data_IF_860227770784
#
_entry.id   IF_860227770784
#
_cell.length_a   1.000
_cell.length_b   1.000
_cell.length_c   1.000
_cell.angle_alpha   90.00
_cell.angle_beta   90.00
_cell.angle_gamma   90.00
#
_symmetry.space_group_name_H-M   'P 1'
#
loop_
_entity.id
_entity.type
_entity.pdbx_description
1 polymer ?
#
# COMPACT_ATOMS: atom_id res chain seq x y z
N UNK A 1 -66.09 9.38 -20.78
CA UNK A 1 -65.93 10.18 -19.88
C UNK A 1 -66.11 8.90 -18.86
N UNK A 2 -64.37 8.62 -18.72
CA UNK A 2 -63.50 9.09 -17.84
C UNK A 2 -63.41 8.68 -16.35
N UNK A 3 -62.21 8.38 -15.76
CA UNK A 3 -62.39 7.55 -14.42
C UNK A 3 -60.62 6.85 -15.02
N UNK A 4 -59.77 7.38 -15.46
CA UNK A 4 -57.99 6.66 -15.73
C UNK A 4 -57.56 6.56 -14.26
N UNK A 5 -57.36 5.30 -14.07
CA UNK A 5 -56.38 4.73 -13.00
C UNK A 5 -55.27 5.19 -13.36
N UNK A 6 -54.82 6.14 -11.92
CA UNK A 6 -53.71 7.18 -11.66
C UNK A 6 -52.97 6.22 -10.45
N UNK A 7 -52.97 5.14 -10.45
CA UNK A 7 -51.83 4.52 -9.38
C UNK A 7 -50.97 5.17 -9.28
N UNK A 8 -50.43 5.51 -8.80
CA UNK A 8 -49.02 6.69 -8.64
C UNK A 8 -48.50 5.30 -8.04
N UNK A 9 -47.62 4.27 -8.24
CA UNK A 9 -46.84 3.19 -7.37
C UNK A 9 -45.12 3.85 -7.59
N UNK A 10 -44.91 4.25 -6.73
CA UNK A 10 -43.84 4.79 -6.55
C UNK A 10 -42.68 3.50 -6.67
N UNK A 11 -42.07 3.37 -8.01
CA UNK A 11 -40.45 3.03 -8.08
C UNK A 11 -39.20 2.86 -7.09
N UNK A 12 -39.68 2.59 -5.70
CA UNK A 12 -38.63 2.24 -4.76
C UNK A 12 -37.84 1.37 -5.24
N UNK A 13 -36.09 2.24 -5.11
CA UNK A 13 -34.49 1.67 -5.58
C UNK A 13 -34.89 0.32 -4.81
N UNK A 14 -33.97 -0.53 -5.65
CA UNK A 14 -34.18 -1.81 -5.30
C UNK A 14 -32.81 -1.92 -4.41
N UNK A 15 -33.56 -3.09 -3.30
CA UNK A 15 -32.18 -3.18 -2.02
C UNK A 15 -31.20 -3.68 -2.68
N UNK A 16 -30.75 -4.04 -3.56
CA UNK A 16 -29.93 -3.89 -3.79
C UNK A 16 -29.04 -3.11 -4.56
N UNK A 17 -29.62 -2.37 -5.28
CA UNK A 17 -29.34 -0.83 -5.56
C UNK A 17 -28.66 0.41 -4.42
N UNK A 18 -29.80 0.08 -3.51
CA UNK A 18 -29.28 0.82 -1.95
C UNK A 18 -28.00 0.28 -1.02
N UNK A 19 -27.62 -1.13 -1.63
CA UNK A 19 -26.73 -1.84 -0.81
C UNK A 19 -25.79 -1.46 -2.10
N UNK A 20 -25.40 -1.26 -3.09
CA UNK A 20 -24.70 -0.66 -3.96
C UNK A 20 -24.00 0.37 -4.03
N UNK A 21 -24.89 1.77 -3.91
CA UNK A 21 -24.86 2.29 -3.57
C UNK A 21 -24.31 2.73 -2.18
N UNK A 22 -24.80 2.51 -0.83
CA UNK A 22 -24.10 2.50 0.65
C UNK A 22 -22.83 2.03 0.53
N UNK A 23 -22.09 0.57 -0.12
CA UNK A 23 -20.81 0.41 -0.52
C UNK A 23 -19.65 1.00 -1.28
N UNK A 24 -20.63 1.98 -2.14
CA UNK A 24 -19.62 2.62 -3.15
C UNK A 24 -19.72 4.13 -2.12
N UNK A 25 -20.33 5.06 -1.75
CA UNK A 25 -20.20 5.81 -0.88
C UNK A 25 -19.26 5.12 0.55
N UNK A 26 -19.50 4.32 0.89
CA UNK A 26 -18.61 3.80 1.96
C UNK A 26 -17.17 3.64 1.76
N UNK A 27 -17.19 2.74 0.74
CA UNK A 27 -15.42 2.79 -0.03
C UNK A 27 -15.06 4.07 -0.49
N UNK A 28 -15.97 5.42 -1.05
CA UNK A 28 -15.26 6.33 -0.82
C UNK A 28 -14.69 7.30 0.13
N UNK A 29 -15.85 7.08 1.07
CA UNK A 29 -15.00 7.51 2.38
C UNK A 29 -14.29 7.02 3.09
N UNK A 30 -13.80 5.76 3.05
CA UNK A 30 -12.60 4.92 3.68
C UNK A 30 -11.00 5.46 2.67
N UNK A 31 -11.50 5.52 0.89
CA UNK A 31 -10.07 5.94 0.64
C UNK A 31 -9.79 7.21 0.45
N UNK A 32 -11.18 8.30 1.34
CA UNK A 32 -9.99 9.70 1.38
C UNK A 32 -9.39 10.18 2.82
N UNK A 33 -10.47 9.20 3.67
CA UNK A 33 -9.76 9.28 5.09
C UNK A 33 -7.97 8.41 4.69
N UNK A 34 -8.05 7.62 4.45
CA UNK A 34 -7.09 6.97 4.33
C UNK A 34 -5.98 7.87 3.52
N UNK A 35 -5.86 8.88 2.27
CA UNK A 35 -5.45 9.67 1.92
C UNK A 35 -4.95 11.16 2.94
N UNK A 36 -5.88 11.34 3.75
CA UNK A 36 -5.36 12.08 4.55
C UNK A 36 -4.67 11.77 5.67
N UNK A 37 -4.98 10.71 5.97
CA UNK A 37 -4.07 9.88 6.98
C UNK A 37 -2.79 9.58 6.64
N UNK A 38 -2.49 9.05 5.48
CA UNK A 38 -1.31 8.70 5.14
C UNK A 38 -0.58 10.29 4.45
N UNK A 39 -0.84 11.60 4.09
CA UNK A 39 -0.76 12.51 3.96
C UNK A 39 0.01 13.33 5.22
N UNK A 40 -1.13 13.20 6.05
CA UNK A 40 -0.28 13.59 7.44
C UNK A 40 0.74 12.58 8.20
N UNK A 41 0.86 11.28 8.17
CA UNK A 41 1.78 10.84 8.17
C UNK A 41 2.85 10.90 7.84
N UNK A 42 2.89 11.37 6.23
CA UNK A 42 4.20 11.70 5.62
C UNK A 42 4.78 13.11 6.35
N UNK A 43 3.95 14.07 6.93
CA UNK A 43 4.58 15.08 7.30
C UNK A 43 4.91 14.96 8.89
N UNK A 44 4.30 14.53 9.57
CA UNK A 44 4.71 14.15 10.56
C UNK A 44 6.12 13.53 10.86
N UNK A 45 6.39 12.43 9.79
CA UNK A 45 7.82 11.81 9.38
C UNK A 45 8.45 12.45 9.06
N UNK A 46 8.18 13.68 8.00
CA UNK A 46 9.42 14.24 6.96
C UNK A 46 9.69 15.52 8.35
N UNK A 47 8.56 15.67 8.72
CA UNK A 47 9.10 16.64 9.85
C UNK A 47 9.76 16.28 11.67
N UNK A 48 9.31 15.02 11.61
CA UNK A 48 10.23 14.07 13.36
C UNK A 48 11.47 14.05 12.83
N UNK A 49 11.76 13.17 11.43
CA UNK A 49 12.99 13.33 11.21
C UNK A 49 14.21 14.24 11.51
N UNK A 50 13.86 15.59 10.57
CA UNK A 50 14.35 16.79 10.24
C UNK A 50 14.79 17.22 11.79
N UNK A 51 13.52 17.34 13.11
CA UNK A 51 13.26 18.48 14.40
C UNK A 51 14.38 17.06 15.05
N UNK A 52 14.77 15.85 15.27
CA UNK A 52 15.47 15.06 16.11
C UNK A 52 16.38 15.24 16.05
N UNK A 53 17.47 15.32 16.94
CA UNK A 53 18.62 16.05 17.61
C UNK A 53 19.65 15.33 17.03
N UNK A 54 19.51 14.13 16.83
CA UNK A 54 20.60 13.08 16.94
C UNK A 54 20.81 13.33 14.86
N UNK A 55 19.81 13.77 14.37
CA UNK A 55 19.91 13.37 12.62
C UNK A 55 20.17 14.32 12.17
N UNK A 56 21.59 15.02 12.51
CA UNK A 56 22.74 15.87 12.46
C UNK A 56 22.84 15.59 10.46
N UNK A 57 23.49 14.55 10.82
CA UNK A 57 24.20 13.76 9.48
C UNK A 57 22.91 14.02 8.14
N UNK A 58 22.08 13.79 8.35
CA UNK A 58 20.65 13.77 7.63
C UNK A 58 20.63 15.24 7.29
N UNK A 59 20.08 16.25 7.89
CA UNK A 59 20.41 17.40 7.47
C UNK A 59 21.31 18.34 6.73
N UNK A 60 22.48 17.72 7.35
CA UNK A 60 23.70 18.41 6.43
C UNK A 60 23.56 18.02 4.62
N UNK A 61 22.94 16.05 4.48
CA UNK A 61 22.92 16.01 3.26
C UNK A 61 22.13 16.54 2.87
N UNK A 62 20.78 17.41 3.24
CA UNK A 62 19.76 17.95 2.84
C UNK A 62 20.00 19.45 2.17
N UNK A 63 20.70 19.84 3.21
CA UNK A 63 21.63 21.31 3.36
C UNK A 63 22.51 21.65 1.77
N UNK A 64 23.31 20.33 1.84
CA UNK A 64 24.39 20.23 1.16
C UNK A 64 24.06 19.78 -0.61
N UNK A 65 22.70 19.17 -0.61
CA UNK A 65 22.19 18.74 -1.69
C UNK A 65 22.43 17.46 -2.17
N UNK A 66 23.25 16.87 -1.16
CA UNK A 66 23.51 15.46 -1.52
C UNK A 66 22.40 14.64 -1.41
N UNK A 67 21.50 15.17 -0.64
CA UNK A 67 20.17 14.10 -0.66
C UNK A 67 19.34 15.26 -0.98
N UNK A 68 18.18 15.00 -2.27
CA UNK A 68 17.31 15.85 -2.78
C UNK A 68 15.86 15.88 -1.99
N UNK A 69 14.97 17.14 -1.71
CA UNK A 69 13.54 17.09 -1.05
C UNK A 69 13.04 15.93 -1.85
N UNK A 70 12.96 15.83 -3.49
CA UNK A 70 12.81 14.25 -3.86
C UNK A 70 12.85 13.10 -3.25
N UNK A 71 14.32 12.95 -3.12
CA UNK A 71 14.23 11.67 -2.78
C UNK A 71 14.15 11.51 -1.43
N UNK A 72 14.37 12.18 -0.72
CA UNK A 72 13.63 12.29 0.65
C UNK A 72 12.37 11.56 0.95
N UNK A 73 11.58 12.88 0.03
CA UNK A 73 10.12 11.87 0.16
C UNK A 73 9.67 10.59 -0.98
N UNK A 74 10.61 10.32 -1.85
CA UNK A 74 10.38 8.67 -2.07
C UNK A 74 10.84 8.31 -0.99
N UNK A 75 11.60 8.30 0.05
CA UNK A 75 11.82 7.14 0.90
C UNK A 75 10.94 7.65 2.02
N UNK A 76 10.49 8.56 2.11
CA UNK A 76 9.36 8.29 3.55
C UNK A 76 7.62 7.89 2.72
N UNK A 77 7.70 7.72 1.39
CA UNK A 77 6.80 7.28 0.92
C UNK A 77 6.88 5.51 0.91
N UNK A 78 8.19 5.05 0.56
CA UNK A 78 8.46 3.82 0.98
C UNK A 78 8.45 3.54 2.30
N UNK A 79 8.24 4.35 3.89
CA UNK A 79 8.54 3.93 4.45
C UNK A 79 6.92 3.54 4.72
N UNK A 80 6.35 4.61 4.14
CA UNK A 80 4.79 4.52 4.83
C UNK A 80 3.78 3.18 4.02
N UNK A 81 4.79 2.95 2.82
CA UNK A 81 3.99 1.41 2.42
C UNK A 81 4.91 0.26 3.10
N UNK A 82 6.10 0.45 3.84
CA UNK A 82 6.83 -0.52 4.61
C UNK A 82 5.54 -0.66 5.72
N UNK A 83 5.52 0.44 6.48
CA UNK A 83 4.17 0.34 7.60
C UNK A 83 2.98 -0.23 7.24
N UNK A 84 2.52 0.08 5.90
CA UNK A 84 0.96 -0.03 5.48
C UNK A 84 1.36 -1.74 4.95
N UNK A 85 2.48 -2.48 4.32
CA UNK A 85 2.27 -3.47 3.90
C UNK A 85 2.78 -4.65 5.33
N UNK A 86 3.00 -4.58 6.33
CA UNK A 86 3.47 -4.82 7.64
C UNK A 86 1.79 -5.02 8.31
N UNK A 87 0.91 -4.14 8.43
CA UNK A 87 -0.33 -3.72 8.93
C UNK A 87 -1.15 -4.78 8.27
N UNK A 88 -1.10 -4.89 6.53
CA UNK A 88 -1.76 -6.17 6.03
C UNK A 88 -1.38 -7.71 6.32
N UNK A 89 -0.21 -7.90 6.50
CA UNK A 89 0.16 -9.49 6.35
C UNK A 89 0.42 -9.30 7.76
N UNK A 90 0.12 -8.98 8.52
CA UNK A 90 -0.01 -8.79 10.43
C UNK A 90 -1.17 -9.25 10.44
N UNK A 91 -2.63 -8.33 10.26
CA UNK A 91 -4.02 -8.54 10.41
C UNK A 91 -4.58 -9.99 9.35
N UNK A 92 -3.71 -10.32 8.36
CA UNK A 92 -4.03 -11.50 7.50
C UNK A 92 -3.61 -12.40 8.18
N UNK A 93 -2.89 -12.41 9.19
CA UNK A 93 -1.69 -13.62 9.58
C UNK A 93 -0.62 -14.43 9.00
N UNK A 94 -0.40 -13.68 7.89
CA UNK A 94 0.35 -14.34 6.48
C UNK A 94 1.93 -13.95 6.27
N UNK A 95 2.45 -13.14 7.65
CA UNK A 95 3.82 -12.66 7.55
C UNK A 95 5.04 -14.05 8.22
N UNK A 96 3.94 -14.88 9.11
CA UNK A 96 5.42 -16.05 9.14
C UNK A 96 5.51 -17.42 8.31
N UNK A 97 6.37 -17.78 7.70
CA UNK A 97 6.36 -19.38 7.82
C UNK A 97 5.64 -20.10 7.71
N UNK A 98 4.67 -21.24 7.04
CA UNK A 98 3.86 -22.21 7.91
C UNK A 98 4.60 -22.93 8.50
N UNK A 99 6.16 -23.29 8.67
CA UNK A 99 6.61 -24.15 9.69
C UNK A 99 7.60 -23.19 10.51
N UNK A 100 7.22 -21.84 10.85
CA UNK A 100 7.82 -20.97 11.99
C UNK A 100 7.96 -21.68 13.04
N UNK A 101 8.51 -21.70 14.33
CA UNK A 101 8.24 -22.15 15.80
C UNK A 101 7.38 -21.25 16.28
N UNK A 102 6.44 -22.09 17.15
CA UNK A 102 6.02 -21.09 18.02
C UNK A 102 6.64 -20.22 18.67
N UNK A 103 7.97 -20.50 19.31
CA UNK A 103 8.57 -19.46 20.30
C UNK A 103 8.97 -18.33 19.18
N UNK A 104 9.47 -18.29 18.13
CA UNK A 104 9.84 -16.99 17.54
C UNK A 104 8.37 -16.33 17.19
N UNK A 105 7.34 -17.35 16.79
CA UNK A 105 6.08 -16.28 16.52
C UNK A 105 5.76 -15.41 17.74
N UNK A 106 5.35 -16.03 18.96
CA UNK A 106 5.05 -15.50 20.07
C UNK A 106 6.59 -14.12 20.46
N UNK A 107 7.62 -14.28 20.41
CA UNK A 107 8.71 -13.28 20.51
C UNK A 107 8.33 -12.17 19.38
N UNK A 108 7.54 -12.27 18.34
CA UNK A 108 7.34 -11.17 17.55
C UNK A 108 6.29 -10.72 18.02
N UNK A 109 5.31 -11.61 17.95
CA UNK A 109 4.35 -11.03 18.41
C UNK A 109 4.10 -10.03 19.57
N UNK A 110 5.10 -10.31 20.64
CA UNK A 110 5.16 -9.47 21.85
C UNK A 110 5.97 -8.52 21.98
N UNK A 111 6.64 -8.68 21.25
CA UNK A 111 8.42 -7.77 21.49
C UNK A 111 8.67 -7.00 20.12
N UNK A 112 8.17 -6.90 18.73
CA UNK A 112 7.86 -6.43 17.43
C UNK A 112 6.97 -6.24 17.10
N UNK A 113 5.64 -6.88 17.22
CA UNK A 113 4.53 -6.53 15.99
C UNK A 113 4.00 -5.38 16.05
N UNK A 114 3.81 -4.32 14.99
CA UNK A 114 2.82 -3.60 15.17
C UNK A 114 1.78 -3.10 15.69
N UNK A 115 0.97 -4.42 15.57
CA UNK A 115 -0.72 -4.40 16.37
C UNK A 115 -0.06 -3.69 17.86
N UNK A 116 1.15 -4.02 18.58
CA UNK A 116 0.92 -2.99 19.62
C UNK A 116 0.90 -1.65 19.86
N UNK A 117 1.09 -0.91 18.72
CA UNK A 117 1.58 0.00 18.67
C UNK A 117 0.00 0.72 18.54
N UNK A 118 -1.05 0.36 18.08
CA UNK A 118 -2.06 0.65 17.67
C UNK A 118 -3.09 1.34 18.63
N UNK A 119 -3.02 0.43 19.92
CA UNK A 119 -4.01 1.36 20.99
C UNK A 119 -2.62 2.12 22.07
N UNK A 120 -1.39 1.85 21.81
CA UNK A 120 -0.15 2.57 22.42
C UNK A 120 -0.61 4.34 21.11
N UNK A 121 -0.53 4.08 20.05
CA UNK A 121 -0.51 5.69 19.58
C UNK A 121 -2.37 6.15 20.12
N UNK A 122 -2.80 5.91 20.63
CA UNK A 122 -3.96 7.34 21.26
C UNK A 122 -3.52 7.35 22.47
N UNK A 123 -2.77 6.57 23.42
CA UNK A 123 -2.36 7.07 24.54
C UNK A 123 -1.47 8.00 24.53
N UNK A 124 -2.15 9.77 24.79
CA UNK A 124 -0.42 10.51 24.94
C UNK A 124 0.64 10.80 25.47
N UNK A 125 0.02 9.94 26.76
CA UNK A 125 1.67 9.89 27.44
C UNK A 125 2.48 8.79 26.66
N UNK A 126 2.04 7.97 25.70
CA UNK A 126 3.11 7.01 25.31
C UNK A 126 3.94 8.06 24.14
N UNK A 127 3.57 8.85 24.11
CA UNK A 127 4.40 10.13 23.04
C UNK A 127 5.53 11.15 23.92
N UNK A 128 6.84 10.21 23.28
CA UNK A 128 7.79 10.61 24.44
C UNK A 128 8.98 11.04 23.29
N UNK A 129 10.06 11.51 23.90
CA UNK A 129 11.17 11.50 23.37
C UNK A 129 12.50 10.32 23.15
N UNK A 130 11.67 9.40 23.63
CA UNK A 130 12.38 7.87 23.35
C UNK A 130 12.54 7.37 22.10
N UNK A 131 13.37 6.51 21.39
CA UNK A 131 13.30 6.28 20.20
C UNK A 131 13.25 4.64 20.25
N UNK A 132 12.96 3.96 21.44
CA UNK A 132 13.22 2.42 21.70
C UNK A 132 12.17 2.01 20.32
N UNK A 133 11.03 2.21 20.12
CA UNK A 133 9.88 1.61 18.99
C UNK A 133 10.43 1.90 17.81
N UNK A 134 11.31 3.39 17.08
CA UNK A 134 11.88 3.03 16.11
C UNK A 134 13.11 2.26 16.01
N UNK A 135 13.86 1.80 17.14
CA UNK A 135 14.97 0.85 16.85
C UNK A 135 14.34 -0.30 16.74
N UNK A 136 12.97 -0.60 17.70
CA UNK A 136 12.28 -1.98 17.25
C UNK A 136 11.51 -2.43 15.36
N UNK A 137 11.25 -1.28 15.08
CA UNK A 137 10.98 -1.36 13.94
C UNK A 137 12.09 -1.46 12.78
N UNK A 138 13.24 -0.71 13.28
CA UNK A 138 14.37 -1.16 11.95
C UNK A 138 14.61 -2.48 12.22
N UNK A 139 14.72 -3.35 13.56
CA UNK A 139 15.15 -4.74 13.54
C UNK A 139 14.08 -5.31 12.61
N UNK A 140 12.93 -5.07 12.63
CA UNK A 140 12.04 -5.98 11.86
C UNK A 140 12.26 -5.34 10.39
N UNK A 141 12.38 -4.21 9.60
CA UNK A 141 12.71 -3.94 8.60
C UNK A 141 14.21 -5.03 8.29
N UNK A 142 15.05 -4.80 9.12
CA UNK A 142 16.07 -5.96 8.75
C UNK A 142 15.50 -6.87 8.27
N UNK A 143 15.05 -7.69 9.12
CA UNK A 143 14.79 -9.03 9.48
C UNK A 143 13.76 -9.22 8.53
N UNK A 144 13.32 -8.11 7.69
CA UNK A 144 12.49 -8.45 6.55
C UNK A 144 13.07 -8.60 5.17
N UNK A 145 14.37 -7.95 5.35
CA UNK A 145 15.45 -7.82 4.20
C UNK A 145 15.84 -8.96 4.34
N UNK A 146 17.09 -9.23 5.30
CA UNK A 146 17.71 -10.26 5.13
C UNK A 146 17.17 -11.87 5.58
N UNK A 147 16.26 -11.59 6.42
CA UNK A 147 15.53 -12.63 7.08
C UNK A 147 16.09 -12.84 8.56
N UNK A 148 15.22 -13.15 9.37
CA UNK A 148 15.46 -13.46 11.12
C UNK A 148 14.58 -14.61 11.40
N UNK A 149 15.58 -15.86 11.57
CA UNK A 149 14.81 -16.76 12.16
C UNK A 149 13.81 -16.59 13.55
N UNK A 150 15.01 -15.94 15.01
CA UNK A 150 14.37 -16.02 16.05
C UNK A 150 12.95 -15.11 16.01
N UNK A 151 13.23 -14.02 15.48
CA UNK A 151 11.43 -13.63 14.63
C UNK A 151 10.55 -14.35 13.88
N UNK A 152 10.86 -15.55 13.28
CA UNK A 152 9.81 -16.15 12.39
C UNK A 152 9.72 -14.98 11.26
N UNK A 153 10.92 -14.12 10.38
CA UNK A 153 10.65 -13.32 9.71
C UNK A 153 11.66 -14.26 8.26
N UNK A 154 10.60 -14.02 7.21
CA UNK A 154 10.85 -14.31 6.00
C UNK A 154 12.04 -13.40 5.40
N UNK A 155 12.86 -13.31 4.37
CA UNK A 155 13.81 -12.17 3.19
C UNK A 155 12.72 -12.21 2.13
N UNK A 156 11.72 -11.09 2.59
CA UNK A 156 10.91 -10.46 1.50
C UNK A 156 12.18 -9.62 0.96
N UNK A 157 12.90 -8.73 1.08
CA UNK A 157 13.85 -7.81 -0.01
C UNK A 157 12.42 -7.04 -0.36
N UNK A 158 12.95 -6.29 -1.37
CA UNK A 158 12.09 -5.32 -2.18
C UNK A 158 12.07 -4.51 -1.71
N UNK A 159 10.86 -3.95 -1.03
CA UNK A 159 10.69 -2.62 -0.16
C UNK A 159 11.40 -2.49 1.35
N UNK A 160 11.81 -3.67 1.45
CA UNK A 160 12.65 -4.06 2.78
C UNK A 160 14.24 -3.78 2.44
N UNK A 161 14.36 -3.80 1.12
CA UNK A 161 15.98 -3.64 0.70
C UNK A 161 16.33 -2.78 1.50
N UNK A 162 18.10 -2.52 2.20
CA UNK A 162 18.56 -1.48 2.63
C UNK A 162 18.74 -0.41 1.39
N UNK A 163 19.10 -0.54 0.13
CA UNK A 163 18.44 0.61 -0.77
C UNK A 163 17.88 1.60 -0.86
N UNK A 164 16.46 0.85 0.07
CA UNK A 164 14.99 1.71 -0.55
C UNK A 164 14.93 2.96 0.70
N UNK A 165 15.63 2.52 1.93
CA UNK A 165 15.16 3.69 2.63
C UNK A 165 16.72 4.50 3.29
N UNK A 166 17.80 4.42 2.45
CA UNK A 166 19.40 4.16 3.61
C UNK A 166 19.41 5.72 4.57
N UNK A 167 18.45 6.72 4.49
CA UNK A 167 18.70 7.90 5.17
C UNK A 167 18.08 7.86 6.39
N UNK A 168 16.40 7.23 6.11
CA UNK A 168 16.00 6.71 7.06
C UNK A 168 16.03 5.91 8.12
N UNK A 169 16.70 5.01 7.34
CA UNK A 169 17.13 3.40 8.08
C UNK A 169 18.07 4.09 9.22
N UNK A 170 18.97 4.96 8.73
CA UNK A 170 20.37 5.38 9.44
C UNK A 170 19.68 6.49 10.56
N UNK A 171 18.87 7.40 10.24
CA UNK A 171 18.11 8.12 11.21
C UNK A 171 17.64 7.51 12.51
N UNK A 172 17.10 8.53 13.48
CA UNK A 172 16.51 8.24 14.72
C UNK A 172 15.11 9.35 14.68
N UNK A 173 14.29 8.44 15.31
CA UNK A 173 12.59 8.91 15.58
C UNK A 173 12.02 9.26 16.65
N UNK A 174 11.68 10.05 17.61
CA UNK A 174 10.70 10.23 18.70
C UNK A 174 9.28 9.26 18.32
N UNK A 175 8.86 8.49 19.46
CA UNK A 175 7.89 7.58 19.47
C UNK A 175 6.78 8.96 19.65
N UNK A 176 7.04 9.95 19.87
CA UNK A 176 6.38 11.10 19.59
C UNK A 176 5.19 11.23 18.28
N UNK A 177 6.37 11.39 17.41
CA UNK A 177 6.28 11.32 15.85
C UNK A 177 5.81 9.50 15.17
N UNK A 178 6.45 8.83 15.70
CA UNK A 178 6.55 7.69 15.33
C UNK A 178 4.88 7.16 15.61
N UNK A 179 4.44 7.38 17.07
CA UNK A 179 3.26 7.22 17.18
C UNK A 179 1.90 8.33 16.95
N UNK A 180 2.53 9.42 16.46
CA UNK A 180 1.42 10.18 15.85
C UNK A 180 1.19 9.36 14.42
N UNK A 181 1.97 9.62 13.71
CA UNK A 181 2.39 8.85 12.39
C UNK A 181 1.14 7.39 12.32
N UNK A 182 1.27 6.76 13.51
CA UNK A 182 0.76 5.28 13.50
C UNK A 182 -0.82 5.62 14.10
N UNK A 183 -0.92 6.65 14.61
CA UNK A 183 -2.40 7.35 15.06
C UNK A 183 -3.22 7.54 13.15
N UNK A 184 -2.47 8.44 12.82
CA UNK A 184 -2.62 8.83 11.51
C UNK A 184 -3.20 7.65 10.07
N UNK A 185 -2.30 6.92 10.18
CA UNK A 185 -2.22 5.32 9.77
C UNK A 185 -3.34 4.92 9.57
N UNK A 186 -3.31 4.44 11.19
CA UNK A 186 -4.22 3.20 11.39
C UNK A 186 -5.63 3.71 11.85
N UNK A 187 -6.25 5.02 12.51
CA UNK A 187 -7.03 5.49 12.41
C UNK A 187 -7.27 6.95 11.83
N UNK A 188 -8.95 6.75 11.10
CA UNK A 188 -9.88 7.21 10.43
C UNK A 188 -11.00 8.39 11.47
N UNK A 189 -11.34 9.38 11.11
CA UNK A 189 -12.03 9.72 11.62
C UNK A 189 -13.25 10.56 9.87
N UNK A 190 -13.33 10.19 8.63
CA UNK A 190 -14.05 10.55 7.73
C UNK A 190 -15.58 10.31 7.96
N UNK A 191 -15.73 9.46 9.39
CA UNK A 191 -17.08 8.89 9.11
C UNK A 191 -17.74 9.75 10.48
N UNK A 192 -16.75 11.07 10.73
CA UNK A 192 -17.47 11.76 11.83
C UNK A 192 -16.78 10.71 13.35
N UNK A 193 -16.66 9.78 13.37
CA UNK A 193 -16.41 8.84 14.77
C UNK A 193 -15.21 8.17 14.43
N UNK A 194 -13.82 8.50 15.47
CA UNK A 194 -12.77 7.60 15.07
C UNK A 194 -12.76 6.52 15.19
N UNK A 195 -12.36 6.22 13.98
CA UNK A 195 -12.47 4.21 13.28
C UNK A 195 -11.09 3.57 12.98
N UNK A 196 -11.03 2.26 13.41
CA UNK A 196 -9.55 1.72 12.67
C UNK A 196 -9.70 1.48 11.72
N UNK A 197 -8.58 2.43 10.88
CA UNK A 197 -8.81 1.45 9.18
C UNK A 197 -8.35 0.11 9.14
N UNK A 198 -9.18 -0.40 8.37
CA UNK A 198 -9.18 -1.72 8.05
C UNK A 198 -7.98 -1.82 6.99
N UNK A 199 -7.43 -2.57 7.42
CA UNK A 199 -5.99 -3.02 6.19
C UNK A 199 -6.05 -4.29 6.18
N UNK A 200 -7.03 -5.30 6.46
CA UNK A 200 -7.19 -6.56 6.42
C UNK A 200 -7.39 -6.94 4.96
N UNK A 201 -9.16 -5.99 5.34
CA UNK A 201 -9.74 -6.36 3.77
C UNK A 201 -9.59 -4.94 2.63
N UNK A 202 -8.56 -4.30 2.90
CA UNK A 202 -8.24 -3.07 2.22
C UNK A 202 -7.68 -3.65 0.44
N UNK A 203 -8.11 -3.02 -0.16
CA UNK A 203 -7.91 -4.11 -1.89
C UNK A 203 -7.06 -2.87 -2.39
N UNK A 204 -6.40 -3.58 -4.08
CA UNK A 204 -5.45 -2.88 -4.86
C UNK A 204 -5.87 -1.68 -5.59
N UNK A 205 -7.26 -1.33 -5.62
CA UNK A 205 -7.31 -0.08 -6.01
C UNK A 205 -7.26 0.82 -4.61
N UNK A 206 -7.71 0.79 -3.53
CA UNK A 206 -7.82 1.32 -2.51
C UNK A 206 -6.64 2.05 -2.45
N UNK A 207 -5.58 1.30 -2.19
CA UNK A 207 -3.95 1.85 -2.03
C UNK A 207 -3.15 2.41 -3.47
N UNK A 208 -3.93 2.07 -4.77
CA UNK A 208 -3.75 3.03 -5.76
C UNK A 208 -3.83 4.17 -5.99
N UNK A 209 -5.63 4.10 -5.40
CA UNK A 209 -5.92 5.67 -5.34
C UNK A 209 -5.30 6.55 -4.34
N UNK A 210 -5.06 5.95 -3.30
CA UNK A 210 -3.81 7.08 -2.40
C UNK A 210 -2.75 7.14 -2.91
N UNK A 211 -1.85 6.19 -3.69
CA UNK A 211 -0.75 6.19 -4.16
C UNK A 211 -0.56 7.78 -5.47
N UNK A 212 -1.65 6.94 -6.34
CA UNK A 212 -1.74 8.24 -7.54
C UNK A 212 -1.86 9.55 -6.83
N UNK A 213 -2.66 10.02 -5.53
CA UNK A 213 -2.99 11.33 -4.79
C UNK A 213 -1.68 11.74 -4.48
N UNK A 214 -0.88 11.06 -3.92
CA UNK A 214 0.33 11.38 -2.53
C UNK A 214 1.33 11.84 -4.08
N UNK A 215 2.11 11.21 -5.15
CA UNK A 215 2.38 11.70 -6.43
C UNK A 215 2.22 12.92 -7.05
N UNK A 216 1.40 13.89 -6.66
CA UNK A 216 0.62 15.21 -7.00
C UNK A 216 1.60 15.99 -5.84
N UNK A 217 1.86 15.63 -4.74
CA UNK A 217 2.56 16.15 -3.98
C UNK A 217 4.11 16.50 -4.11
N UNK A 218 4.52 17.76 -4.23
CA UNK A 218 5.45 18.46 -4.07
C UNK A 218 6.51 18.75 -2.61
N UNK A 219 7.45 18.06 -1.91
CA UNK A 219 7.69 18.43 -1.28
C UNK A 219 8.97 19.73 -0.79
N UNK A 220 8.17 20.33 0.44
CA UNK A 220 9.21 21.34 0.70
C UNK A 220 9.51 21.37 2.16
N UNK A 221 11.20 21.95 2.27
CA UNK A 221 12.00 21.17 3.34
C UNK A 221 12.83 22.72 3.64
N UNK A 222 11.70 23.74 4.83
CA UNK A 222 12.47 24.61 5.68
C UNK A 222 13.70 23.77 6.62
N UNK A 223 15.02 24.09 6.15
CA UNK A 223 16.03 23.77 7.15
C UNK A 223 15.87 24.39 8.18
N UNK A 224 16.19 25.53 8.23
CA UNK A 224 16.11 26.41 9.26
C UNK A 224 14.86 26.42 10.36
N UNK A 225 13.78 26.48 10.00
CA UNK A 225 12.67 26.39 10.92
C UNK A 225 12.52 24.98 11.15
N UNK A 226 13.63 24.35 10.67
CA UNK A 226 12.70 22.36 10.35
C UNK A 226 11.83 21.78 10.54
N UNK A 227 11.50 22.71 9.16
CA UNK A 227 9.85 22.38 8.79
C UNK A 227 9.70 21.66 7.80
N UNK A 228 8.42 20.62 7.42
CA UNK A 228 8.82 19.52 6.31
C UNK A 228 7.04 19.97 6.27
N UNK A 229 6.91 20.22 4.89
CA UNK A 229 6.25 20.50 4.12
C UNK A 229 5.43 19.86 2.69
N UNK A 230 4.13 20.81 1.97
CA UNK A 230 4.13 20.37 1.01
C UNK A 230 3.75 21.67 0.15
N UNK A 231 3.75 21.70 -1.37
CA UNK A 231 4.17 23.04 -2.08
C UNK A 231 2.58 23.15 -2.63
N UNK A 232 1.67 23.84 -1.85
CA UNK A 232 -0.01 24.41 -2.05
C UNK A 232 -0.85 24.01 -0.92
N UNK A 233 -0.50 23.22 0.00
CA UNK A 233 -1.13 22.70 1.21
C UNK A 233 -0.12 23.41 1.99
N UNK A 234 -1.07 24.97 2.63
CA UNK A 234 -1.05 26.41 3.64
C UNK A 234 -1.14 27.16 3.15
N UNK A 235 -0.87 28.39 3.98
CA UNK A 235 -0.92 29.82 3.63
C UNK A 235 -0.19 30.43 3.05
N UNK A 236 1.03 29.46 2.19
CA UNK A 236 1.81 29.80 1.49
C UNK A 236 1.30 30.24 -0.19
N UNK A 237 1.10 31.69 -0.24
CA UNK A 237 0.59 31.75 -2.04
C UNK A 237 1.21 30.88 -3.16
N UNK A 238 0.97 30.21 -3.65
CA UNK A 238 1.44 29.16 -4.66
C UNK A 238 0.63 27.65 -5.08
N UNK A 239 -0.51 28.35 -5.39
CA UNK A 239 -1.16 26.43 -5.04
C UNK A 239 -0.64 26.12 -7.32
N UNK A 240 0.28 25.51 -6.79
CA UNK A 240 0.14 24.90 -7.83
C UNK A 240 -0.25 23.25 -8.48
N UNK A 241 -1.28 23.15 -7.63
CA UNK A 241 -2.34 21.92 -7.42
C UNK A 241 -2.41 21.54 -9.47
N UNK A 242 -2.24 22.21 -10.04
CA UNK A 242 -2.82 22.28 -11.53
C UNK A 242 -1.78 21.80 -12.58
N UNK A 243 -0.31 21.82 -12.25
CA UNK A 243 0.82 22.05 -13.00
C UNK A 243 1.28 21.01 -12.79
N UNK A 244 1.49 20.13 -11.48
CA UNK A 244 2.35 18.51 -11.94
C UNK A 244 1.54 17.29 -12.90
N UNK A 245 0.34 17.88 -12.53
CA UNK A 245 -0.56 16.94 -13.36
C UNK A 245 -0.17 16.89 -14.69
N UNK A 246 0.04 18.29 -15.59
CA UNK A 246 0.53 17.65 -17.00
C UNK A 246 2.21 17.54 -17.41
N UNK A 247 3.08 17.74 -16.29
CA UNK A 247 4.06 17.30 -16.38
C UNK A 247 4.50 15.67 -15.92
N UNK A 248 3.97 15.21 -15.29
CA UNK A 248 4.02 13.57 -14.54
C UNK A 248 3.05 13.11 -15.31
N UNK A 249 2.42 13.06 -16.51
CA UNK A 249 1.46 12.16 -17.17
C UNK A 249 0.99 11.01 -16.05
N UNK A 250 0.52 10.69 -15.33
CA UNK A 250 0.17 9.88 -13.98
C UNK A 250 -1.00 9.78 -13.71
N UNK A 251 -2.27 9.07 -14.60
CA UNK A 251 -3.43 8.85 -14.65
C UNK A 251 -3.37 7.38 -14.04
N UNK A 252 -4.68 6.96 -12.96
CA UNK A 252 -4.64 5.61 -13.01
C UNK A 252 -5.96 5.19 -14.40
N UNK A 253 -5.63 3.99 -14.49
CA UNK A 253 -6.49 3.52 -15.62
C UNK A 253 -7.65 2.55 -14.67
N UNK A 254 -8.61 3.13 -14.49
CA UNK A 254 -9.83 2.47 -14.21
C UNK A 254 -9.58 1.30 -14.13
N UNK A 255 -10.42 0.12 -13.23
CA UNK A 255 -10.01 -1.63 -13.35
C UNK A 255 -10.98 -1.82 -14.73
N UNK A 256 -12.52 -1.39 -14.47
CA UNK A 256 -12.83 -2.08 -15.86
C UNK A 256 -12.63 -1.87 -17.15
N UNK A 257 -11.57 -0.98 -17.53
CA UNK A 257 -10.70 -0.58 -18.46
C UNK A 257 -9.33 -1.55 -18.80
N UNK A 258 -9.14 -1.50 -17.23
CA UNK A 258 -7.96 -2.66 -17.57
C UNK A 258 -8.11 -4.15 -17.48
N UNK A 259 -9.24 -5.29 -17.25
CA UNK A 259 -10.22 -6.10 -17.26
C UNK A 259 -10.68 -6.15 -18.73
N UNK A 260 -10.89 -4.97 -19.26
CA UNK A 260 -11.07 -4.87 -20.42
C UNK A 260 -10.25 -4.78 -21.64
N UNK A 261 -8.86 -4.85 -21.49
CA UNK A 261 -7.99 -4.55 -21.73
C UNK A 261 -6.73 -6.28 -21.72
N UNK A 262 -7.05 -6.80 -20.35
CA UNK A 262 -6.64 -7.81 -20.36
C UNK A 262 -7.20 -8.86 -21.06
N UNK A 263 -8.45 -8.73 -21.10
CA UNK A 263 -9.73 -9.43 -21.93
C UNK A 263 -9.32 -9.55 -23.20
N UNK A 264 -9.22 -8.10 -24.49
CA UNK A 264 -8.85 -8.13 -25.47
C UNK A 264 -7.51 -8.52 -26.48
N UNK A 265 -6.66 -8.36 -25.02
CA UNK A 265 -4.80 -8.42 -25.48
C UNK A 265 -4.33 -9.78 -24.99
N UNK A 266 -4.92 -9.85 -23.77
CA UNK A 266 -4.22 -11.09 -22.99
C UNK A 266 -4.47 -12.35 -23.27
N UNK A 267 -6.09 -12.57 -23.06
CA UNK A 267 -6.54 -13.72 -23.00
C UNK A 267 -6.22 -14.25 -24.75
N UNK A 268 -6.14 -13.91 -25.97
CA UNK A 268 -6.01 -14.18 -27.15
C UNK A 268 -4.65 -14.95 -26.88
N UNK A 269 -3.71 -14.18 -26.76
CA UNK A 269 -2.18 -14.81 -26.68
C UNK A 269 -2.15 -16.27 -25.56
N UNK A 270 -2.88 -15.85 -24.35
CA UNK A 270 -3.16 -17.31 -23.59
C UNK A 270 -4.08 -18.66 -24.77
N UNK A 271 -4.45 -18.17 -25.25
CA UNK A 271 -5.60 -19.18 -25.85
C UNK A 271 -4.58 -19.43 -26.91
N UNK A 272 -3.99 -18.94 -28.05
CA UNK A 272 -3.11 -19.21 -29.16
C UNK A 272 -1.92 -20.33 -28.39
N UNK A 273 -1.63 -19.63 -27.45
CA UNK A 273 -0.10 -20.48 -26.65
C UNK A 273 -0.81 -21.89 -26.44
N UNK A 274 -1.31 -22.05 -25.47
CA UNK A 274 -2.20 -23.37 -25.55
C UNK A 274 -2.28 -24.00 -26.44
N UNK A 275 -3.10 -23.45 -27.23
CA UNK A 275 -3.70 -24.41 -28.41
C UNK A 275 -2.28 -24.56 -29.38
N UNK A 276 -1.08 -23.80 -29.61
CA UNK A 276 0.04 -24.51 -30.29
C UNK A 276 1.04 -25.24 -29.50
N UNK A 277 0.53 -25.56 -28.50
CA UNK A 277 1.23 -26.37 -27.66
C UNK A 277 1.28 -27.05 -26.45
N UNK A 278 -0.70 -27.99 -27.07
CA UNK A 278 -0.69 -28.82 -26.47
C UNK A 278 -0.30 -30.53 -25.48
N UNK A 279 0.73 -30.62 -25.90
CA UNK A 279 1.46 -31.74 -25.30
C UNK A 279 2.25 -30.39 -23.86
N UNK A 280 2.15 -29.57 -23.46
CA UNK A 280 2.79 -28.48 -22.58
C UNK A 280 2.10 -27.51 -22.61
N UNK A 281 1.13 -27.55 -22.34
CA UNK A 281 0.55 -26.03 -21.86
C UNK A 281 0.79 -25.16 -20.89
N UNK A 282 1.42 -26.14 -19.73
CA UNK A 282 2.13 -25.02 -18.49
C UNK A 282 2.82 -24.74 -18.76
N UNK A 283 4.03 -25.29 -19.48
CA UNK A 283 5.25 -24.78 -20.01
C UNK A 283 4.53 -23.16 -20.92
N UNK A 284 4.21 -23.21 -21.92
CA UNK A 284 3.86 -22.54 -23.22
C UNK A 284 3.02 -21.26 -22.17
N UNK A 285 2.30 -21.95 -21.14
CA UNK A 285 1.49 -20.77 -20.73
C UNK A 285 2.18 -20.05 -20.09
N UNK A 286 3.62 -19.93 -18.92
CA UNK A 286 4.34 -19.77 -17.80
C UNK A 286 5.79 -19.44 -18.80
N UNK A 287 5.95 -19.45 -20.27
CA UNK A 287 6.70 -18.98 -21.20
C UNK A 287 6.02 -17.42 -21.25
N UNK A 288 4.63 -16.67 -21.79
CA UNK A 288 4.33 -15.62 -21.44
C UNK A 288 5.23 -14.39 -21.29
N UNK A 289 5.68 -13.61 -21.84
CA UNK A 289 6.19 -12.28 -20.99
C UNK A 289 5.64 -11.02 -21.03
N UNK A 290 4.64 -10.13 -20.28
CA UNK A 290 3.95 -9.36 -20.00
C UNK A 290 4.71 -8.20 -20.13
N UNK A 291 4.81 -7.06 -20.98
CA UNK A 291 5.39 -5.56 -20.40
C UNK A 291 4.76 -4.51 -20.50
N UNK A 292 4.81 -3.23 -19.51
CA UNK A 292 3.86 -2.55 -19.37
C UNK A 292 5.02 -1.32 -18.95
N UNK A 293 5.77 -0.92 -20.15
CA UNK A 293 6.90 0.16 -20.17
C UNK A 293 6.59 1.56 -20.07
N UNK A 294 5.30 1.74 -19.04
CA UNK A 294 4.32 3.23 -18.15
C UNK A 294 3.43 2.70 -17.16
N UNK A 295 4.34 1.89 -16.18
CA UNK A 295 3.34 0.59 -15.29
C UNK A 295 3.04 1.66 -14.44
N UNK A 296 3.39 2.58 -13.83
CA UNK A 296 3.06 3.50 -12.73
C UNK A 296 2.94 2.52 -11.93
N UNK A 297 1.47 2.16 -10.79
CA UNK A 297 1.10 1.95 -9.92
C UNK A 297 0.76 0.23 -10.09
N UNK A 298 1.92 -0.55 -11.29
CA UNK A 298 1.86 -1.90 -11.84
C UNK A 298 0.04 -2.66 -11.76
N UNK A 299 -0.53 -1.60 -12.13
CA UNK A 299 -2.11 -2.58 -12.28
C UNK A 299 -2.47 -3.82 -13.38
N UNK A 300 -2.07 -3.33 -14.58
CA UNK A 300 -1.96 -3.97 -15.61
C UNK A 300 -1.30 -5.29 -15.37
N UNK A 301 0.19 -5.03 -14.86
CA UNK A 301 1.11 -6.24 -14.75
C UNK A 301 0.76 -6.87 -13.37
N UNK A 302 -0.24 -6.71 -12.22
CA UNK A 302 -1.12 -7.24 -11.47
C UNK A 302 -2.31 -7.99 -11.68
N UNK A 303 -2.93 -7.10 -12.92
CA UNK A 303 -4.33 -8.25 -13.62
C UNK A 303 -3.80 -8.98 -13.96
N UNK A 304 -2.47 -8.58 -15.47
CA UNK A 304 -2.13 -9.76 -16.00
C UNK A 304 -1.78 -11.22 -15.37
N UNK A 305 -0.87 -10.85 -14.35
CA UNK A 305 -0.51 -11.62 -13.33
C UNK A 305 -1.40 -12.63 -12.73
N UNK A 306 -2.62 -11.68 -12.07
CA UNK A 306 -3.72 -12.95 -11.68
C UNK A 306 -4.07 -13.81 -12.95
N UNK A 307 -4.15 -12.84 -14.27
CA UNK A 307 -5.25 -13.74 -15.18
C UNK A 307 -4.65 -14.85 -15.37
N UNK A 308 -3.19 -15.06 -15.76
CA UNK A 308 -2.11 -15.82 -15.87
C UNK A 308 -2.51 -16.74 -14.94
N UNK A 309 -2.50 -16.70 -13.23
CA UNK A 309 -2.26 -17.40 -12.41
C UNK A 309 -3.86 -18.05 -12.38
N UNK A 310 -5.06 -17.28 -12.30
CA UNK A 310 -6.47 -18.35 -12.84
C UNK A 310 -6.21 -19.41 -13.63
N UNK A 311 -5.60 -19.22 -14.87
CA UNK A 311 -5.10 -20.29 -16.39
C UNK A 311 -4.62 -21.12 -15.86
N UNK A 312 -3.21 -21.01 -14.96
CA UNK A 312 -2.37 -21.93 -14.50
C UNK A 312 -3.08 -22.94 -13.31
N UNK A 313 -3.71 -22.19 -12.16
CA UNK A 313 -4.41 -23.16 -11.61
C UNK A 313 -5.76 -23.71 -11.82
N UNK A 314 -6.27 -23.39 -13.03
CA UNK A 314 -7.03 -24.02 -13.99
C UNK A 314 -6.50 -25.97 -14.65
N UNK A 315 -5.33 -25.12 -15.12
CA UNK A 315 -4.95 -26.94 -16.07
C UNK A 315 -4.09 -27.78 -15.21
N UNK A 316 -3.94 -27.16 -13.64
CA UNK A 316 -3.37 -28.21 -12.95
C UNK A 316 -4.26 -28.67 -12.11
N UNK A 317 -5.63 -28.42 -12.48
CA UNK A 317 -6.77 -28.98 -11.60
C UNK A 317 -7.80 -29.33 -12.85
N UNK A 318 -7.45 -30.54 -13.56
CA UNK A 318 -8.48 -30.74 -14.62
C UNK A 318 -9.97 -31.32 -14.09
N UNK A 319 -9.59 -32.03 -12.95
CA UNK A 319 -10.90 -32.85 -12.25
C UNK A 319 -11.74 -32.44 -11.64
N UNK A 320 -11.83 -30.84 -11.06
CA UNK A 320 -12.22 -30.26 -9.82
C UNK A 320 -12.43 -28.52 -9.72
N UNK A 321 -12.97 -28.02 -8.98
CA UNK A 321 -12.64 -26.74 -8.32
C UNK A 321 -11.02 -26.15 -8.32
N UNK A 322 -10.96 -25.38 -8.82
CA UNK A 322 -8.92 -24.82 -8.28
C UNK A 322 -9.57 -24.44 -6.80
N UNK A 323 -8.89 -25.18 -5.54
CA UNK A 323 -8.20 -24.24 -4.17
C UNK A 323 -7.88 -23.18 -4.36
N UNK A 324 -8.31 -22.44 -3.55
CA UNK A 324 -7.56 -21.43 -2.70
C UNK A 324 -6.06 -21.39 -2.91
N UNK A 325 -5.62 -22.32 -2.29
CA UNK A 325 -4.18 -22.98 -2.01
C UNK A 325 -3.40 -22.68 -3.18
N UNK A 326 -4.02 -23.25 -5.17
CA UNK A 326 -3.46 -24.17 -6.14
C UNK A 326 -3.45 -22.43 -6.64
N UNK A 327 -4.17 -21.35 -6.48
CA UNK A 327 -3.98 -20.38 -7.41
C UNK A 327 -3.03 -19.80 -6.32
N UNK A 328 -2.76 -19.37 -5.24
CA UNK A 328 -1.88 -18.90 -4.61
C UNK A 328 -0.46 -19.03 -4.91
N UNK A 329 -0.46 -20.91 -5.08
CA UNK A 329 0.97 -21.03 -5.60
C UNK A 329 1.15 -21.01 -7.14
N UNK A 330 0.47 -20.72 -7.89
CA UNK A 330 0.34 -20.32 -9.47
C UNK A 330 0.88 -18.87 -9.58
N UNK A 331 0.27 -17.75 -8.78
CA UNK A 331 0.75 -16.66 -8.91
C UNK A 331 1.91 -16.40 -8.20
N UNK A 332 2.29 -17.15 -7.01
CA UNK A 332 3.96 -16.74 -6.70
C UNK A 332 4.67 -17.28 -8.33
N UNK A 333 4.52 -18.60 -8.59
CA UNK A 333 5.36 -18.87 -10.05
C UNK A 333 5.08 -18.12 -10.47
N UNK A 334 4.05 -17.26 -11.39
CA UNK A 334 3.93 -16.55 -12.67
C UNK A 334 4.77 -15.32 -12.23
N UNK A 335 4.11 -14.52 -11.10
CA UNK A 335 5.04 -13.70 -10.77
C UNK A 335 6.78 -13.60 -10.50
N UNK A 336 7.35 -14.68 -10.01
CA UNK A 336 8.59 -15.54 -9.97
C UNK A 336 9.82 -15.76 -11.49
N UNK A 337 9.07 -15.28 -12.82
CA UNK A 337 9.21 -15.89 -13.72
C UNK A 337 9.84 -14.88 -14.78
#
# INVERSE_FOLDING_TARGET
>A
MAGDADAAAGAGTCIWERWREAGQEQGTRVREGLRQGVTQALLIFGEGYIQHTANEALRQALDTGALSADVYFQQLLRLIYRLIFLFNVEERGVLHPADASPQARTAYAEGYALARLRERCLKRRARNRFDDHWQALRIVFKGLAEGEPRLALPALGGLFATAQCPDLDAAALDNAHLLSAMQALRWSNASGTLAPVDYRNMGPEELGSVYESLLELVPAIDLPARQFGFIGMGDSEGSTAGNARKLSGSYYTPDALVQELIRSALDPVIEQRLAGSPAQPIEALLAIRVIDPACGSGHFLLAAARRLAERLALLRAPDGAAQPQHYRHALREVIAR
#
